data_IF_659819356613
#
_entry.id   IF_659819356613
#
_cell.length_a   1.000
_cell.length_b   1.000
_cell.length_c   1.000
_cell.angle_alpha   90.00
_cell.angle_beta   90.00
_cell.angle_gamma   90.00
#
_symmetry.space_group_name_H-M   'P 1'
#
loop_
_entity.id
_entity.type
_entity.pdbx_description
1 polymer ?
#
# COMPACT_ATOMS: atom_id res chain seq x y z
N UNK A 1 -5.19 -15.31 25.43
CA UNK A 1 -4.24 -14.97 24.64
C UNK A 1 -4.05 -13.91 24.32
N UNK A 2 -2.52 -13.25 24.09
CA UNK A 2 -2.22 -12.04 23.77
C UNK A 2 -2.52 -11.88 22.16
N UNK A 3 -3.41 -11.01 21.31
CA UNK A 3 -3.91 -10.80 20.20
C UNK A 3 -2.36 -10.12 19.85
N UNK A 4 -2.16 -10.22 18.69
CA UNK A 4 -1.10 -10.42 17.81
C UNK A 4 -0.98 -8.87 17.21
N UNK A 5 -0.04 -8.18 18.03
CA UNK A 5 0.20 -6.71 17.12
C UNK A 5 0.07 -6.07 15.67
N UNK A 6 0.07 -7.22 15.35
CA UNK A 6 0.03 -6.86 13.65
C UNK A 6 -1.40 -6.78 12.86
N UNK A 7 -2.28 -6.88 14.06
CA UNK A 7 -3.75 -7.23 13.43
C UNK A 7 -4.55 -5.76 14.26
N UNK A 8 -5.21 -5.42 12.68
CA UNK A 8 -5.89 -4.23 13.25
C UNK A 8 -7.17 -4.62 13.20
N UNK A 9 -8.15 -4.10 14.19
CA UNK A 9 -9.65 -3.83 13.89
C UNK A 9 -10.05 -2.80 13.39
N UNK A 10 -10.90 -2.24 12.59
CA UNK A 10 -11.57 -1.06 12.08
C UNK A 10 -12.71 -0.95 11.32
N UNK A 11 -13.17 -0.11 11.61
CA UNK A 11 -14.32 0.12 11.12
C UNK A 11 -15.92 -0.81 11.04
N UNK A 12 -16.02 -1.43 10.51
CA UNK A 12 -17.12 -2.67 10.16
C UNK A 12 -17.15 -3.93 10.91
N UNK A 13 -18.12 -3.97 12.03
CA UNK A 13 -17.86 -5.83 12.42
C UNK A 13 -17.30 -7.14 11.53
N UNK A 14 -16.12 -7.67 11.71
CA UNK A 14 -15.66 -8.08 10.23
C UNK A 14 -14.51 -8.09 10.10
N UNK A 15 -14.40 -6.80 10.02
CA UNK A 15 -13.35 -6.06 9.02
C UNK A 15 -11.94 -6.53 10.30
N UNK A 16 -10.89 -6.43 9.03
CA UNK A 16 -9.55 -6.55 9.76
C UNK A 16 -8.26 -6.19 8.72
N UNK A 17 -7.46 -6.25 9.40
CA UNK A 17 -5.88 -5.86 8.54
C UNK A 17 -5.02 -6.80 9.10
N UNK A 18 -4.23 -8.08 8.31
CA UNK A 18 -3.35 -8.32 8.70
C UNK A 18 -2.28 -8.70 7.91
N UNK A 19 -1.08 -9.43 8.32
CA UNK A 19 -0.09 -9.56 7.53
C UNK A 19 -0.16 -10.49 6.46
N UNK A 20 0.11 -10.00 4.90
CA UNK A 20 -0.36 -11.31 3.75
C UNK A 20 0.84 -11.75 4.00
N UNK A 21 -0.07 -13.34 3.67
CA UNK A 21 0.75 -14.60 3.03
C UNK A 21 1.06 -15.11 2.18
N UNK A 22 1.59 -16.09 1.89
CA UNK A 22 1.62 -17.11 0.74
C UNK A 22 -0.22 -17.17 -0.23
N UNK A 23 -0.79 -17.52 0.94
CA UNK A 23 -2.12 -17.71 0.26
C UNK A 23 -3.18 -16.24 -0.47
N UNK A 24 -2.12 -14.77 -0.21
CA UNK A 24 -2.84 -13.76 -0.53
C UNK A 24 -1.87 -13.39 -2.22
N UNK A 25 -1.03 -14.11 -2.59
CA UNK A 25 -0.14 -13.75 -3.78
C UNK A 25 -0.91 -13.62 -4.62
N UNK A 26 -2.18 -14.62 -4.75
CA UNK A 26 -3.09 -14.66 -6.11
C UNK A 26 -3.81 -13.66 -5.96
N UNK A 27 -4.26 -13.49 -4.78
CA UNK A 27 -5.38 -11.78 -5.16
C UNK A 27 -4.22 -10.62 -5.28
N UNK A 28 -3.27 -10.62 -4.60
CA UNK A 28 -2.51 -9.37 -4.60
C UNK A 28 -1.64 -9.33 -6.50
N UNK A 29 -1.49 -10.36 -6.95
CA UNK A 29 -1.42 -10.67 -7.90
C UNK A 29 -2.46 -9.95 -9.47
N UNK A 30 -4.09 -10.75 -9.17
CA UNK A 30 -4.99 -9.95 -10.18
C UNK A 30 -5.00 -8.64 -9.88
N UNK A 31 -4.86 -8.39 -8.59
CA UNK A 31 -5.38 -6.94 -8.35
C UNK A 31 -4.04 -6.16 -8.48
N UNK A 32 -3.04 -6.37 -8.17
CA UNK A 32 -2.05 -5.02 -9.32
C UNK A 32 -2.00 -5.46 -10.77
N UNK A 33 -2.66 -6.57 -11.01
CA UNK A 33 -2.75 -6.25 -12.82
C UNK A 33 -3.40 -5.26 -13.09
N UNK A 34 -4.52 -5.49 -12.51
CA UNK A 34 -5.95 -4.23 -12.54
C UNK A 34 -5.90 -3.09 -12.69
N UNK A 35 -4.87 -2.40 -11.63
CA UNK A 35 -4.85 -1.28 -11.27
C UNK A 35 -3.47 -1.01 -12.05
N UNK A 36 -2.33 -1.27 -11.81
CA UNK A 36 -1.30 -0.81 -12.27
C UNK A 36 -0.37 -1.35 -13.67
N UNK A 37 -1.26 -2.10 -14.24
CA UNK A 37 -1.11 -2.62 -15.32
C UNK A 37 -0.39 -1.58 -16.58
N UNK A 38 -0.80 -0.38 -16.79
CA UNK A 38 -0.51 0.79 -17.42
C UNK A 38 0.62 1.81 -17.14
N UNK A 39 1.15 0.89 -15.76
CA UNK A 39 2.32 1.74 -15.78
C UNK A 39 3.62 0.84 -15.83
N UNK A 40 3.54 -0.41 -15.95
CA UNK A 40 4.35 -1.87 -16.04
C UNK A 40 3.48 -3.22 -15.41
N UNK A 41 4.61 -4.26 -15.50
CA UNK A 41 4.36 -5.59 -15.12
C UNK A 41 4.64 -6.02 -13.54
N UNK A 42 3.37 -4.37 -12.74
CA UNK A 42 3.17 -5.08 -11.23
C UNK A 42 2.87 -6.29 -10.49
N UNK A 43 2.10 -6.81 -11.37
CA UNK A 43 1.78 -8.33 -10.91
C UNK A 43 2.58 -9.46 -10.58
N UNK A 44 3.73 -9.15 -11.31
CA UNK A 44 5.01 -10.10 -10.94
C UNK A 44 5.55 -9.34 -9.84
N UNK A 45 5.81 -7.60 -9.64
CA UNK A 45 6.80 -7.45 -9.11
C UNK A 45 6.56 -6.57 -7.74
N UNK A 46 4.96 -7.11 -7.29
CA UNK A 46 4.38 -6.49 -5.92
C UNK A 46 4.54 -8.32 -5.25
N UNK A 47 4.21 -9.35 -5.87
CA UNK A 47 4.64 -10.22 -5.01
C UNK A 47 5.83 -10.62 -4.80
N UNK A 48 6.97 -10.39 -5.74
CA UNK A 48 8.34 -10.35 -5.28
C UNK A 48 8.32 -9.29 -4.10
N UNK A 49 8.36 -7.92 -3.70
CA UNK A 49 8.38 -7.47 -2.58
C UNK A 49 7.67 -8.28 -1.45
N UNK A 50 6.07 -8.58 -1.56
CA UNK A 50 5.96 -9.07 -0.43
C UNK A 50 6.72 -10.22 -0.19
N UNK A 51 7.66 -11.32 -0.84
CA UNK A 51 8.42 -12.45 -0.23
C UNK A 51 9.62 -11.78 -0.23
N UNK A 52 9.97 -10.69 0.24
CA UNK A 52 11.71 -9.87 0.15
C UNK A 52 11.18 -9.77 1.77
N UNK A 53 12.20 -9.82 2.82
CA UNK A 53 12.20 -9.82 4.50
C UNK A 53 12.64 -8.43 4.59
N UNK A 54 12.80 -7.61 3.65
CA UNK A 54 13.15 -6.42 4.42
C UNK A 54 11.55 -5.17 4.11
N UNK A 55 10.77 -5.89 3.76
CA UNK A 55 9.40 -5.53 3.53
C UNK A 55 8.43 -6.54 4.14
N UNK A 56 7.09 -5.16 4.45
CA UNK A 56 6.01 -5.69 5.33
C UNK A 56 5.14 -5.61 4.59
N UNK A 57 4.16 -6.33 4.57
CA UNK A 57 2.93 -6.39 3.78
C UNK A 57 1.76 -6.84 4.46
N UNK A 58 0.31 -6.10 4.48
CA UNK A 58 -0.81 -6.81 4.74
C UNK A 58 -1.75 -6.11 3.72
N UNK A 59 -2.70 -7.08 4.36
CA UNK A 59 -4.17 -6.94 3.62
C UNK A 59 -5.36 -6.74 4.37
N UNK A 60 -6.39 -5.93 3.40
CA UNK A 60 -7.57 -5.39 4.49
C UNK A 60 -8.60 -6.68 4.13
N UNK A 61 -9.01 -7.07 5.21
CA UNK A 61 -10.24 -8.67 5.13
C UNK A 61 -11.20 -7.94 5.42
N UNK A 62 -12.63 -8.22 4.76
CA UNK A 62 -13.86 -7.69 5.13
C UNK A 62 -14.91 -8.83 5.73
N UNK A 63 -15.59 -8.64 5.69
CA UNK A 63 -16.23 -9.74 6.64
C UNK A 63 -15.65 -11.18 6.86
N UNK A 64 -14.65 -11.20 7.70
CA UNK A 64 -13.67 -11.93 8.08
C UNK A 64 -12.99 -13.19 7.18
N UNK A 65 -13.36 -12.69 5.63
CA UNK A 65 -12.58 -12.95 4.50
C UNK A 65 -12.77 -13.04 3.71
N UNK A 66 -13.07 -11.83 2.94
CA UNK A 66 -12.79 -11.59 1.77
C UNK A 66 -11.95 -10.28 1.42
N UNK A 67 -10.77 -10.47 0.79
CA UNK A 67 -9.56 -9.58 0.33
C UNK A 67 -10.17 -8.30 -0.43
N UNK A 68 -9.84 -7.24 0.13
CA UNK A 68 -10.15 -5.93 -0.26
C UNK A 68 -9.55 -5.02 -0.87
N UNK A 69 -8.35 -5.07 -0.41
CA UNK A 69 -6.74 -4.33 -0.93
C UNK A 69 -5.46 -4.87 -0.04
N UNK A 70 -4.51 -4.19 -0.12
CA UNK A 70 -3.47 -4.59 0.18
C UNK A 70 -2.73 -3.10 0.64
N UNK A 71 -1.44 -3.43 1.16
CA UNK A 71 0.00 -2.32 0.95
C UNK A 71 0.86 -3.46 1.26
N UNK A 72 1.97 -2.35 0.67
CA UNK A 72 3.82 -3.41 0.91
C UNK A 72 4.15 -1.49 1.21
N UNK A 73 4.96 -2.25 2.31
CA UNK A 73 6.05 -0.54 2.60
C UNK A 73 7.64 -1.48 2.66
N UNK A 74 8.68 -0.75 2.10
CA UNK A 74 9.89 -1.43 2.39
C UNK A 74 10.75 -0.73 3.39
N UNK A 75 11.01 -1.54 4.61
CA UNK A 75 11.68 -1.23 5.99
C UNK A 75 13.01 -0.29 5.68
N UNK A 76 13.71 -0.78 4.58
CA UNK A 76 15.09 -0.46 4.13
C UNK A 76 15.14 1.03 4.06
N UNK A 77 14.00 1.34 3.18
CA UNK A 77 14.23 3.02 2.84
C UNK A 77 12.50 3.57 2.98
N UNK A 78 11.59 3.06 3.83
CA UNK A 78 10.99 3.69 4.11
C UNK A 78 9.39 4.36 2.97
N UNK A 79 9.55 3.31 2.12
CA UNK A 79 8.96 3.95 1.18
C UNK A 79 7.40 2.64 0.91
N UNK A 80 6.56 2.92 1.44
CA UNK A 80 5.42 2.67 0.21
C UNK A 80 5.30 2.15 -1.28
N UNK A 81 5.77 1.19 -1.16
CA UNK A 81 5.97 0.19 -2.46
C UNK A 81 4.98 0.44 -3.93
N UNK A 82 3.35 -0.09 -2.94
CA UNK A 82 2.44 -0.55 -3.24
C UNK A 82 1.01 -0.37 -2.67
N UNK A 83 -0.05 0.46 -2.64
CA UNK A 83 -1.21 0.19 -2.15
C UNK A 83 -2.34 0.41 -2.93
N UNK A 84 -3.83 -0.91 -2.59
CA UNK A 84 -4.35 -1.09 -3.96
C UNK A 84 -5.61 -1.13 -3.24
N UNK A 85 -6.57 -1.15 -3.33
CA UNK A 85 -7.99 -1.53 -2.85
C UNK A 85 -9.02 -1.61 -4.31
N UNK A 86 -9.57 -2.94 -4.69
CA UNK A 86 -10.79 -3.51 -5.38
C UNK A 86 -11.40 -1.86 -5.76
N UNK A 87 -11.39 -2.10 -6.94
CA UNK A 87 -12.05 -0.74 -7.82
C UNK A 87 -13.41 -0.79 -6.79
N UNK A 88 -14.12 -1.79 -7.21
CA UNK A 88 -15.88 -1.74 -6.08
C UNK A 88 -15.74 -1.31 -4.72
N UNK A 89 -14.66 -1.30 -4.26
CA UNK A 89 -14.68 -0.90 -2.77
C UNK A 89 -13.54 0.52 -2.13
N UNK A 90 -13.38 1.46 -3.29
CA UNK A 90 -12.72 2.38 -3.61
C UNK A 90 -13.47 3.54 -2.72
N UNK A 91 -12.84 4.34 -1.90
CA UNK A 91 -13.86 5.11 -1.49
C UNK A 91 -14.52 4.60 -0.16
N UNK A 92 -14.09 3.85 0.84
CA UNK A 92 -15.10 3.14 1.68
C UNK A 92 -14.21 3.47 3.17
N UNK A 93 -12.84 4.07 2.49
CA UNK A 93 -11.99 3.96 3.95
C UNK A 93 -10.66 2.80 4.16
N UNK A 94 -10.92 1.92 3.35
CA UNK A 94 -9.92 0.72 2.92
C UNK A 94 -8.31 1.07 3.15
N UNK A 95 -7.93 1.85 2.12
CA UNK A 95 -6.96 2.19 1.65
C UNK A 95 -6.27 3.49 2.56
N UNK A 96 -7.22 4.08 3.34
CA UNK A 96 -6.75 4.94 4.78
C UNK A 96 -6.40 4.38 5.94
N UNK A 97 -7.09 2.70 5.97
CA UNK A 97 -6.76 1.93 7.07
C UNK A 97 -5.07 1.52 7.24
N UNK A 98 -5.17 0.99 5.46
CA UNK A 98 -3.88 0.37 4.86
C UNK A 98 -2.59 1.36 5.16
N UNK A 99 -2.79 2.46 4.89
CA UNK A 99 -1.79 3.19 5.31
C UNK A 99 -1.30 3.59 6.91
N UNK A 100 -2.69 3.71 7.42
CA UNK A 100 -2.52 3.91 8.56
C UNK A 100 -1.93 2.67 9.44
N UNK A 101 -2.25 1.21 8.73
CA UNK A 101 -1.46 0.35 9.41
C UNK A 101 0.36 0.06 9.69
N UNK A 102 0.34 0.77 8.01
CA UNK A 102 1.95 0.49 7.67
C UNK A 102 2.42 1.99 8.18
N UNK A 103 1.92 2.75 8.43
CA UNK A 103 2.26 4.37 9.38
C UNK A 103 2.72 3.96 10.76
N UNK A 104 1.61 3.13 11.55
CA UNK A 104 2.00 2.30 12.87
C UNK A 104 3.30 1.63 12.98
N UNK A 105 3.28 0.77 11.70
CA UNK A 105 4.41 -0.54 11.57
C UNK A 105 5.82 0.47 11.18
N UNK A 106 5.92 1.10 10.86
CA UNK A 106 6.90 2.07 10.33
C UNK A 106 7.52 2.89 11.97
N UNK A 107 6.88 3.71 12.23
CA UNK A 107 6.89 4.36 13.86
C UNK A 107 7.47 3.17 14.84
N UNK A 108 6.90 1.97 14.62
CA UNK A 108 7.79 1.00 15.63
C UNK A 108 8.86 0.31 15.27
N UNK A 109 9.02 0.41 14.11
CA UNK A 109 10.27 -0.14 13.38
C UNK A 109 11.24 1.29 13.79
N UNK A 110 11.01 2.67 14.28
CA UNK A 110 12.14 3.54 14.15
C UNK A 110 12.20 4.64 13.08
N UNK A 111 11.12 4.15 11.78
CA UNK A 111 11.25 5.18 11.09
C UNK A 111 10.80 6.17 11.40
N UNK A 112 11.01 7.60 10.48
CA UNK A 112 10.69 8.84 10.49
C UNK A 112 9.79 9.19 9.75
N UNK A 113 10.09 8.96 8.89
CA UNK A 113 9.16 9.69 7.05
C UNK A 113 9.30 8.24 6.58
N UNK A 114 8.16 8.41 6.08
CA UNK A 114 7.33 7.36 4.80
C UNK A 114 7.64 8.20 3.34
N UNK A 115 8.40 7.25 2.45
CA UNK A 115 8.27 7.96 1.19
C UNK A 115 7.64 6.95 0.24
N UNK A 116 6.79 7.64 -1.04
CA UNK A 116 6.42 6.71 -1.81
C UNK A 116 6.16 7.77 -3.37
N UNK A 117 6.02 6.72 -4.34
CA UNK A 117 5.78 7.63 -6.01
C UNK A 117 4.60 7.24 -6.11
N UNK A 118 3.82 8.26 -6.83
CA UNK A 118 2.75 8.17 -7.98
C UNK A 118 2.68 8.33 -8.88
N UNK A 119 2.02 8.10 -9.77
CA UNK A 119 2.27 8.72 -11.43
C UNK A 119 1.50 10.64 -11.57
N UNK A 120 2.32 11.30 -12.11
CA UNK A 120 2.17 12.95 -12.42
C UNK A 120 0.69 12.80 -12.81
N UNK A 121 -0.15 12.33 -13.74
CA UNK A 121 -1.02 12.14 -13.93
C UNK A 121 -2.46 11.42 -13.43
N UNK A 122 -1.81 10.36 -12.21
CA UNK A 122 -2.98 10.16 -11.38
C UNK A 122 -3.52 11.23 -10.29
N UNK A 123 -4.38 12.05 -10.49
CA UNK A 123 -4.94 13.06 -9.77
C UNK A 123 -5.51 12.83 -8.56
N UNK A 124 -6.24 11.45 -8.80
CA UNK A 124 -7.09 10.53 -7.44
C UNK A 124 -5.92 9.75 -6.33
N UNK A 125 -4.61 9.41 -6.74
CA UNK A 125 -4.10 8.93 -5.97
C UNK A 125 -3.30 10.50 -4.94
N UNK A 126 -3.02 11.59 -6.02
CA UNK A 126 -2.30 12.79 -5.32
C UNK A 126 -3.01 13.40 -4.01
N UNK A 127 -4.95 13.12 -4.56
CA UNK A 127 -5.48 13.71 -3.51
C UNK A 127 -5.85 12.75 -2.40
N UNK A 128 -5.17 11.43 -2.79
CA UNK A 128 -5.66 10.21 -1.87
C UNK A 128 -4.20 10.65 -0.62
N UNK A 129 -3.53 10.32 -0.92
CA UNK A 129 -2.25 10.52 -0.51
C UNK A 129 -2.14 12.30 0.35
N UNK A 130 -2.36 13.26 -0.64
CA UNK A 130 -2.32 14.35 0.07
C UNK A 130 -3.78 14.32 1.54
N UNK A 131 -4.68 13.71 1.47
CA UNK A 131 -5.10 14.18 3.02
C UNK A 131 -4.63 12.80 3.90
N UNK A 132 -3.78 12.37 3.59
CA UNK A 132 -3.29 11.31 4.36
C UNK A 132 -1.85 12.48 5.22
N UNK A 133 -1.37 12.95 4.37
CA UNK A 133 -0.93 14.30 5.00
C UNK A 133 0.51 13.94 4.48
N UNK A 134 0.83 13.20 3.13
CA UNK A 134 2.10 13.58 2.18
C UNK A 134 1.94 14.40 1.65
N UNK A 135 2.85 15.01 1.12
CA UNK A 135 3.63 16.10 0.81
C UNK A 135 4.23 15.92 -0.57
N UNK A 136 4.47 16.83 -1.95
CA UNK A 136 5.20 16.90 -3.22
C UNK A 136 6.21 16.94 -2.98
N UNK A 137 7.55 16.82 -2.86
CA UNK A 137 9.07 16.86 -2.45
C UNK A 137 9.35 16.95 -3.90
N UNK A 138 8.95 16.11 -4.79
CA UNK A 138 10.03 16.47 -5.96
C UNK A 138 9.33 15.41 -6.77
N UNK A 139 10.33 15.28 -8.16
CA UNK A 139 9.49 14.09 -9.46
C UNK A 139 10.75 13.76 -10.09
N UNK A 140 10.35 12.48 -10.66
CA UNK A 140 11.42 11.36 -11.70
C UNK A 140 10.88 11.68 -13.04
N UNK A 141 11.51 11.69 -13.92
CA UNK A 141 11.03 11.31 -15.36
C UNK A 141 11.13 10.38 -15.75
N UNK A 142 10.23 9.52 -16.50
CA UNK A 142 10.65 8.19 -17.05
C UNK A 142 10.71 6.97 -15.90
N UNK A 143 9.99 7.29 -14.66
CA UNK A 143 10.03 6.59 -13.43
C UNK A 143 10.06 4.85 -13.89
N UNK A 144 8.67 4.90 -14.24
CA UNK A 144 7.78 3.97 -14.83
C UNK A 144 8.58 3.42 -15.48
N UNK A 145 7.86 2.03 -15.74
CA UNK A 145 8.79 0.85 -16.82
C UNK A 145 8.11 0.94 -18.31
N UNK A 146 6.71 1.40 -18.17
CA UNK A 146 6.24 2.57 -19.63
C UNK A 146 6.28 3.97 -19.47
N UNK A 147 7.85 4.03 -19.01
CA UNK A 147 8.22 6.04 -19.07
C UNK A 147 7.69 6.91 -19.17
N UNK A 148 6.11 6.90 -17.78
CA UNK A 148 5.68 7.84 -16.81
C UNK A 148 6.31 8.73 -15.67
N UNK A 149 6.46 9.48 -15.60
CA UNK A 149 6.81 10.49 -14.52
C UNK A 149 5.98 10.52 -13.14
N UNK A 150 6.65 9.89 -12.11
CA UNK A 150 6.09 9.92 -10.76
C UNK A 150 6.54 11.10 -10.07
N UNK A 151 5.91 11.46 -9.43
CA UNK A 151 5.86 12.35 -8.11
C UNK A 151 6.58 11.91 -6.68
N UNK A 152 7.17 12.57 -6.36
CA UNK A 152 7.90 11.60 -4.90
C UNK A 152 7.19 12.25 -3.86
N UNK A 153 6.52 11.94 -3.10
CA UNK A 153 5.59 12.45 -1.83
C UNK A 153 6.26 11.88 -0.77
N UNK A 154 6.63 12.68 0.80
CA UNK A 154 6.93 12.23 1.72
C UNK A 154 5.72 12.91 2.85
N UNK A 155 6.11 12.00 4.20
CA UNK A 155 5.06 11.95 5.05
C UNK A 155 6.23 12.31 6.79
N UNK A 156 6.67 13.22 7.08
CA UNK A 156 6.79 13.03 8.62
C UNK A 156 6.06 11.92 9.92
N UNK A 157 6.43 11.31 10.23
CA UNK A 157 5.74 10.44 11.28
C UNK A 157 6.59 10.46 12.53
#
# INVERSE_FOLDING_TARGET
MARDNTEWMGGTQGDFIRPATDGDLNFVRGLSNQVFSVFGEYDEMVPHWISNPECVSAVYIKDGRRPQGFVVLSLAIGEILAIAVIPGSQRSGIGAALLHYMEFLAIQRGLKMLLLHTAQENEAAQAFFGKAGFEVIGDQENYYPKGQTALVMSKAI
#
